data_IF_832702683274
#
_entry.id   IF_832702683274
#
_cell.length_a   1.000
_cell.length_b   1.000
_cell.length_c   1.000
_cell.angle_alpha   90.00
_cell.angle_beta   90.00
_cell.angle_gamma   90.00
#
_symmetry.space_group_name_H-M   'P 1'
#
loop_
_entity.id
_entity.type
_entity.pdbx_description
1 polymer ?
#
# COMPACT_ATOMS: atom_id res chain seq x y z
N UNK A 1 4.33 -10.92 -2.39
CA UNK A 1 2.99 -10.40 -2.96
C UNK A 1 1.75 -10.53 -1.77
N UNK A 2 0.98 -10.09 -1.39
CA UNK A 2 0.15 -10.28 -0.32
C UNK A 2 -1.09 -10.59 -1.00
N UNK A 3 -2.12 -11.31 -1.05
CA UNK A 3 -2.98 -11.76 -1.30
C UNK A 3 -4.33 -11.75 -0.55
N UNK A 4 -5.97 -10.91 -0.88
CA UNK A 4 -6.92 -11.21 -0.11
C UNK A 4 -7.82 -11.81 -0.88
N UNK A 5 -8.29 -13.30 -0.13
CA UNK A 5 -10.22 -13.62 -0.34
C UNK A 5 -10.70 -13.08 -0.69
N UNK A 6 -11.75 -13.75 -1.17
CA UNK A 6 -13.24 -12.70 -1.01
C UNK A 6 -13.52 -12.28 -0.03
N UNK A 7 -13.71 -13.27 0.86
CA UNK A 7 -14.14 -13.21 2.18
C UNK A 7 -13.88 -12.42 3.03
N UNK A 8 -11.88 -12.31 3.27
CA UNK A 8 -11.17 -11.34 4.06
C UNK A 8 -11.70 -9.80 3.18
N UNK A 9 -12.03 -9.59 2.22
CA UNK A 9 -12.89 -7.98 1.36
C UNK A 9 -13.86 -8.31 1.83
N UNK A 10 -15.03 -9.37 2.07
CA UNK A 10 -16.11 -8.79 2.36
C UNK A 10 -16.30 -8.84 3.79
N UNK A 11 -15.08 -8.98 4.75
CA UNK A 11 -14.90 -8.50 6.09
C UNK A 11 -14.65 -7.32 6.18
N UNK A 12 -13.77 -6.72 5.43
CA UNK A 12 -13.42 -5.26 5.51
C UNK A 12 -14.24 -4.38 5.13
N UNK A 13 -15.23 -4.91 3.89
CA UNK A 13 -16.32 -3.70 3.49
C UNK A 13 -17.66 -3.67 4.05
N UNK A 14 -17.62 -4.69 5.06
CA UNK A 14 -18.83 -4.93 5.66
C UNK A 14 -20.00 -5.70 4.36
N UNK A 15 -20.07 -6.42 3.60
CA UNK A 15 -21.01 -6.83 2.53
C UNK A 15 -20.53 -8.25 2.52
N UNK A 16 -21.81 -8.83 1.87
CA UNK A 16 -21.56 -10.35 1.61
C UNK A 16 -20.60 -10.85 0.55
N UNK A 17 -20.10 -11.66 0.72
CA UNK A 17 -19.09 -12.90 -0.18
C UNK A 17 -19.71 -12.89 -1.43
N UNK A 18 -21.06 -13.24 -1.73
CA UNK A 18 -21.59 -13.15 -3.18
C UNK A 18 -21.60 -11.55 -3.75
N UNK A 19 -21.43 -10.53 -3.34
CA UNK A 19 -21.16 -8.71 -3.55
C UNK A 19 -19.70 -8.95 -4.24
N UNK A 20 -18.62 -9.42 -2.91
CA UNK A 20 -17.73 -9.09 -3.52
C UNK A 20 -17.03 -9.97 -4.86
N UNK A 21 -17.48 -11.46 -4.75
CA UNK A 21 -17.65 -12.23 -5.97
C UNK A 21 -18.06 -11.47 -7.78
N UNK A 22 -19.49 -10.62 -7.48
CA UNK A 22 -19.89 -10.05 -8.39
C UNK A 22 -18.81 -9.13 -8.50
N UNK A 23 -17.97 -8.62 -7.83
CA UNK A 23 -17.35 -7.31 -8.12
C UNK A 23 -15.49 -7.70 -9.28
N UNK A 24 -15.67 -9.45 -8.50
CA UNK A 24 -14.69 -9.74 -9.48
C UNK A 24 -14.89 -10.15 -10.85
N UNK A 25 -16.02 -10.97 -10.81
CA UNK A 25 -16.66 -11.27 -12.12
C UNK A 25 -17.02 -10.13 -13.12
N UNK A 26 -17.70 -9.28 -12.32
CA UNK A 26 -17.68 -7.97 -13.88
C UNK A 26 -16.53 -6.98 -14.00
N UNK A 27 -15.59 -8.04 -13.75
CA UNK A 27 -14.00 -6.76 -13.57
C UNK A 27 -13.99 -5.53 -13.04
N UNK A 28 -14.83 -5.16 -11.73
CA UNK A 28 -14.96 -4.35 -10.83
C UNK A 28 -13.57 -4.15 -10.32
N UNK A 29 -13.20 -5.55 -10.11
CA UNK A 29 -12.32 -5.65 -8.79
C UNK A 29 -11.22 -6.87 -9.69
N UNK A 30 -10.30 -6.04 -9.56
CA UNK A 30 -9.29 -7.22 -10.03
C UNK A 30 -9.21 -8.55 -9.48
N UNK A 31 -9.25 -9.43 -9.75
CA UNK A 31 -8.88 -10.97 -9.17
C UNK A 31 -8.21 -12.03 -9.97
N UNK A 32 -7.85 -12.76 -9.21
CA UNK A 32 -7.72 -13.92 -10.29
C UNK A 32 -8.02 -14.91 -9.27
N UNK A 33 -8.06 -16.63 -9.89
CA UNK A 33 -8.63 -17.79 -9.58
C UNK A 33 -7.69 -18.77 -9.44
N UNK A 34 -6.91 -19.35 -8.25
CA UNK A 34 -5.95 -20.66 -8.44
C UNK A 34 -6.41 -21.98 -8.89
N UNK A 35 -5.46 -22.35 -9.77
CA UNK A 35 -5.66 -23.46 -10.24
C UNK A 35 -6.01 -24.67 -9.38
N UNK A 36 -7.31 -25.34 -10.01
CA UNK A 36 -7.83 -26.18 -9.12
C UNK A 36 -8.89 -25.91 -8.13
N UNK A 37 -9.00 -25.44 -6.85
CA UNK A 37 -10.21 -25.25 -5.85
C UNK A 37 -11.28 -23.82 -6.41
N UNK A 38 -10.59 -22.88 -6.99
CA UNK A 38 -11.49 -22.34 -7.59
C UNK A 38 -11.68 -20.86 -6.95
N UNK A 39 -10.98 -20.82 -5.67
CA UNK A 39 -11.06 -19.54 -4.86
C UNK A 39 -10.67 -17.87 -5.57
N UNK A 40 -11.46 -17.23 -5.32
CA UNK A 40 -10.89 -15.74 -5.98
C UNK A 40 -9.90 -15.20 -4.74
N UNK A 41 -8.62 -14.99 -5.32
CA UNK A 41 -7.39 -13.98 -5.44
C UNK A 41 -7.57 -12.76 -6.03
N UNK A 42 -7.30 -11.66 -4.33
CA UNK A 42 -6.94 -10.27 -4.82
C UNK A 42 -5.74 -9.65 -4.77
N UNK A 43 -4.73 -9.29 -5.02
CA UNK A 43 -3.85 -8.16 -4.56
C UNK A 43 -4.49 -7.00 -3.68
N UNK A 44 -3.43 -6.97 -2.64
CA UNK A 44 -4.00 -5.98 -1.41
C UNK A 44 -3.93 -4.76 -2.63
N UNK A 45 -2.99 -4.55 -3.33
CA UNK A 45 -2.69 -3.30 -3.65
C UNK A 45 -3.63 -2.74 -4.80
N UNK A 46 -4.51 -4.08 -5.61
CA UNK A 46 -5.36 -3.92 -6.56
C UNK A 46 -6.72 -3.72 -5.54
N UNK A 47 -6.95 -4.31 -4.30
CA UNK A 47 -8.26 -3.96 -3.74
C UNK A 47 -8.40 -2.38 -2.72
N UNK A 48 -7.04 -2.17 -2.66
CA UNK A 48 -6.82 -0.74 -1.81
C UNK A 48 -7.25 0.61 -3.11
N UNK A 49 -6.88 0.02 -4.27
CA UNK A 49 -6.75 0.96 -5.55
C UNK A 49 -8.23 1.09 -5.84
N UNK A 50 -9.36 -0.38 -5.91
CA UNK A 50 -10.58 -0.40 -5.87
C UNK A 50 -11.19 0.58 -4.56
N UNK A 51 -11.22 0.40 -3.01
CA UNK A 51 -11.66 1.08 -2.19
C UNK A 51 -11.28 2.63 -2.77
N UNK A 52 -10.28 3.17 -3.36
CA UNK A 52 -10.08 4.50 -3.60
C UNK A 52 -10.35 5.37 -4.82
N UNK A 53 -10.64 4.52 -5.80
CA UNK A 53 -11.82 4.68 -6.87
C UNK A 53 -13.27 4.90 -7.00
N UNK A 54 -13.40 4.50 -5.42
CA UNK A 54 -14.93 3.98 -5.22
C UNK A 54 -15.22 5.09 -4.32
N UNK A 55 -14.35 5.82 -3.44
CA UNK A 55 -14.46 6.83 -2.39
C UNK A 55 -15.18 5.85 -1.43
N UNK A 56 -14.49 4.69 -1.33
CA UNK A 56 -14.73 3.51 0.14
C UNK A 56 -13.06 3.80 1.15
N UNK A 57 -13.77 3.61 2.64
CA UNK A 57 -12.67 3.83 3.59
C UNK A 57 -11.80 2.91 3.15
N UNK A 58 -10.55 3.19 3.49
CA UNK A 58 -9.81 2.09 3.44
C UNK A 58 -8.93 1.76 4.95
N UNK A 59 -9.52 0.51 5.42
CA UNK A 59 -9.07 -0.21 6.65
C UNK A 59 -7.70 0.10 7.35
N UNK A 60 -7.20 0.42 8.51
CA UNK A 60 -6.10 0.95 8.89
C UNK A 60 -4.91 -0.01 8.96
N UNK A 61 -5.54 -1.26 8.69
CA UNK A 61 -4.98 -2.67 8.52
C UNK A 61 -4.49 -2.70 6.89
N UNK A 62 -4.88 -1.81 6.36
CA UNK A 62 -4.45 -1.64 4.68
C UNK A 62 -3.81 0.00 4.28
N UNK A 63 -3.82 0.44 5.02
CA UNK A 63 -3.21 2.14 4.77
C UNK A 63 -1.80 2.34 4.66
N UNK A 64 -1.37 1.45 5.33
CA UNK A 64 0.45 1.37 4.79
C UNK A 64 1.29 0.26 3.38
N UNK A 65 0.27 -0.48 2.82
CA UNK A 65 0.10 -1.09 1.49
C UNK A 65 0.39 -0.40 0.85
N UNK A 66 -0.82 0.55 0.27
CA UNK A 66 -0.78 1.23 -1.03
C UNK A 66 0.27 2.79 -1.28
N UNK A 67 0.21 3.09 -0.12
CA UNK A 67 1.40 3.74 -0.88
C UNK A 67 2.89 3.63 0.02
N UNK A 68 3.51 3.01 -0.80
CA UNK A 68 5.15 2.89 -0.41
C UNK A 68 5.78 4.18 0.25
N UNK A 69 6.28 3.77 1.18
CA UNK A 69 7.08 4.88 1.97
C UNK A 69 8.48 5.01 1.83
N UNK A 70 9.13 5.97 1.54
CA UNK A 70 10.53 6.59 1.83
C UNK A 70 11.43 6.95 2.56
N UNK A 71 12.05 6.67 3.21
CA UNK A 71 13.15 6.98 3.71
C UNK A 71 14.62 8.11 3.93
N UNK A 72 14.16 9.11 3.37
CA UNK A 72 15.86 9.52 2.68
C UNK A 72 16.31 9.90 4.02
N UNK A 73 18.20 9.38 3.68
CA UNK A 73 19.13 9.60 4.73
C UNK A 73 19.79 10.84 4.48
N UNK A 74 20.16 12.21 4.51
CA UNK A 74 20.62 13.12 3.89
C UNK A 74 20.87 14.39 4.67
N UNK A 75 22.32 14.47 5.42
CA UNK A 75 22.26 15.53 5.97
C UNK A 75 22.39 17.03 5.48
N UNK A 76 22.07 17.34 4.12
CA UNK A 76 22.24 18.66 3.52
C UNK A 76 20.47 18.63 3.30
N UNK A 77 19.77 19.57 4.04
CA UNK A 77 18.30 19.74 3.92
C UNK A 77 17.95 20.16 2.30
N UNK A 78 19.01 20.61 1.38
CA UNK A 78 18.21 20.76 0.44
C UNK A 78 17.99 20.34 -1.13
N UNK A 79 18.80 18.36 -0.50
CA UNK A 79 19.52 17.61 -0.94
C UNK A 79 18.10 16.88 -1.02
N UNK A 80 17.55 16.63 0.36
CA UNK A 80 16.95 15.64 0.66
C UNK A 80 15.52 16.49 0.88
N UNK A 81 15.13 17.39 0.54
CA UNK A 81 13.86 18.20 -0.03
C UNK A 81 13.81 17.89 -1.40
N UNK A 82 14.69 18.37 -2.20
CA UNK A 82 14.71 17.83 -3.35
C UNK A 82 14.20 16.34 -3.58
N UNK A 83 14.92 15.52 -3.05
CA UNK A 83 14.47 13.75 -3.48
C UNK A 83 13.10 13.99 -2.80
N UNK A 84 13.11 14.55 -1.24
CA UNK A 84 11.31 14.50 -1.16
C UNK A 84 10.29 15.04 -2.07
N UNK A 85 10.60 16.05 -2.98
CA UNK A 85 9.99 16.51 -4.00
C UNK A 85 9.49 15.17 -4.89
N UNK A 86 10.57 14.72 -5.50
CA UNK A 86 10.49 13.68 -6.26
C UNK A 86 9.87 12.52 -5.83
N UNK A 87 9.88 12.10 -5.03
CA UNK A 87 9.12 10.52 -4.05
C UNK A 87 8.01 10.91 -4.12
N UNK A 88 7.61 12.09 -3.45
CA UNK A 88 5.97 12.75 -2.92
C UNK A 88 4.99 12.85 -4.36
N UNK A 89 5.97 13.30 -5.97
CA UNK A 89 5.15 12.78 -7.15
C UNK A 89 4.77 11.53 -7.65
N UNK A 90 6.26 10.70 -7.13
CA UNK A 90 6.01 9.23 -7.32
C UNK A 90 5.02 8.72 -6.17
N UNK A 91 4.44 9.10 -5.34
CA UNK A 91 3.13 8.86 -4.72
C UNK A 91 3.80 7.60 -3.68
N UNK A 92 4.97 8.31 -2.94
CA UNK A 92 5.76 8.05 -2.29
C UNK A 92 5.05 8.51 -0.91
N UNK A 93 4.94 8.14 0.37
CA UNK A 93 5.01 8.28 1.31
C UNK A 93 6.16 8.82 1.84
N UNK A 94 7.11 10.52 2.67
CA UNK A 94 8.63 10.19 2.83
C UNK A 94 8.63 11.24 4.27
N UNK A 95 9.42 10.51 4.53
CA UNK A 95 10.33 10.62 6.22
C UNK A 95 11.86 11.42 5.50
N UNK A 96 12.33 12.40 6.56
CA UNK A 96 13.46 12.85 6.47
C UNK A 96 14.78 12.28 7.53
N UNK A 97 15.73 11.95 7.43
CA UNK A 97 16.54 11.91 8.57
C UNK A 97 18.01 12.84 8.48
N UNK A 98 18.45 13.00 9.30
CA UNK A 98 19.67 14.05 8.86
C UNK A 98 21.04 13.60 9.64
N UNK A 99 20.85 12.22 9.35
CA UNK A 99 21.98 11.44 10.12
C UNK A 99 21.59 9.79 10.46
N UNK A 100 22.70 8.98 10.60
CA UNK A 100 22.27 7.72 10.86
C UNK A 100 21.70 6.91 11.72
N UNK A 101 22.03 7.50 12.78
CA UNK A 101 21.13 7.75 14.30
C UNK A 101 19.61 7.90 14.44
N UNK A 102 19.31 9.08 13.85
CA UNK A 102 18.00 9.24 13.44
C UNK A 102 17.14 7.98 12.57
N UNK A 103 18.31 8.20 11.41
CA UNK A 103 17.67 7.25 10.10
C UNK A 103 17.63 5.89 11.05
N UNK A 104 18.14 5.10 11.43
CA UNK A 104 17.62 3.73 12.51
C UNK A 104 16.61 3.72 13.26
N UNK A 105 16.23 4.87 13.82
CA UNK A 105 15.41 5.00 14.96
C UNK A 105 13.68 4.94 13.77
N UNK A 106 14.29 5.84 12.93
CA UNK A 106 12.98 5.85 11.97
C UNK A 106 12.85 4.95 11.45
N UNK A 107 14.27 3.67 10.67
CA UNK A 107 13.20 2.66 10.62
C UNK A 107 12.63 1.80 10.87
N UNK A 108 12.50 1.72 12.37
CA UNK A 108 11.26 0.80 13.16
C UNK A 108 10.38 1.47 13.64
N UNK A 109 10.14 2.77 13.57
CA UNK A 109 9.07 3.68 13.63
C UNK A 109 7.79 3.58 12.42
N UNK A 110 8.83 4.00 11.16
CA UNK A 110 8.02 3.84 9.84
C UNK A 110 7.90 2.43 9.12
N UNK A 111 8.67 1.32 9.33
CA UNK A 111 8.93 0.43 8.09
C UNK A 111 9.11 0.64 6.52
N UNK A 112 9.85 1.82 6.31
CA UNK A 112 9.96 2.38 4.86
C UNK A 112 10.29 1.29 4.06
N UNK A 113 9.70 1.27 3.42
CA UNK A 113 9.81 0.16 1.49
C UNK A 113 11.38 0.47 0.87
N UNK A 114 11.79 1.76 1.12
CA UNK A 114 12.67 1.97 0.24
C UNK A 114 13.63 3.28 0.93
N UNK A 115 14.77 2.72 1.14
CA UNK A 115 15.54 4.12 2.14
C UNK A 115 16.81 4.26 0.77
N UNK A 116 16.65 5.84 0.94
CA UNK A 116 17.98 6.45 0.20
C UNK A 116 19.09 6.66 1.27
N UNK A 117 20.40 6.58 0.52
CA UNK A 117 21.69 6.91 1.44
C UNK A 117 22.47 7.75 0.38
N UNK A 118 22.93 8.72 0.95
CA UNK A 118 23.78 9.57 -0.19
C UNK A 118 24.90 10.23 1.39
#
# INVERSE_FOLDING_TARGET
>A
MKTLTSGEIASYCDVNLRTVIRWIESGKLKGFKLPGRGNNRVLVEDFVAFLERHDMPIPDSLKGIATPSILIVDDEMPVAKSIQRVARRAGYESYIATGGFQAGIMLSQYEPKVMTLI
#
